data_IF_344969572945
#
_entry.id   IF_344969572945
#
_cell.length_a   1.000
_cell.length_b   1.000
_cell.length_c   1.000
_cell.angle_alpha   90.00
_cell.angle_beta   90.00
_cell.angle_gamma   90.00
#
_symmetry.space_group_name_H-M   'P 1'
#
loop_
_entity.id
_entity.type
_entity.pdbx_description
1 polymer ?
#
# COMPACT_ATOMS: atom_id res chain seq x y z
N UNK A 1 32.48 -61.05 11.58
CA UNK A 1 33.11 -61.72 10.87
C UNK A 1 33.54 -60.98 9.93
N UNK A 2 35.09 -60.53 9.81
CA UNK A 2 35.81 -60.92 8.47
C UNK A 2 35.59 -59.62 7.43
N UNK A 3 36.29 -59.03 6.99
CA UNK A 3 38.14 -58.29 6.37
C UNK A 3 37.73 -58.58 5.22
N UNK A 4 38.44 -57.97 4.02
CA UNK A 4 39.05 -57.82 3.53
C UNK A 4 39.19 -56.51 2.46
N UNK A 5 39.75 -54.98 2.21
CA UNK A 5 41.33 -54.72 2.31
C UNK A 5 41.61 -55.94 0.95
N UNK A 6 42.32 -54.67 0.14
CA UNK A 6 43.48 -53.95 -0.96
C UNK A 6 43.25 -53.32 -1.37
N UNK A 7 44.30 -51.84 -1.49
CA UNK A 7 45.64 -51.81 -2.31
C UNK A 7 45.55 -52.31 -3.30
N UNK A 8 46.40 -51.43 -4.72
CA UNK A 8 47.13 -50.10 -4.58
C UNK A 8 47.38 -50.51 -6.19
N UNK A 9 47.84 -49.24 -6.60
CA UNK A 9 49.00 -49.02 -7.41
C UNK A 9 48.88 -47.96 -8.26
N UNK A 10 50.06 -47.08 -8.06
CA UNK A 10 50.49 -45.62 -8.90
C UNK A 10 50.96 -46.24 -10.01
N UNK A 11 51.17 -45.67 -11.15
CA UNK A 11 52.14 -44.97 -12.45
C UNK A 11 52.59 -43.95 -12.89
N UNK A 12 53.51 -43.12 -12.17
CA UNK A 12 54.38 -42.21 -12.88
C UNK A 12 54.57 -42.37 -14.25
N UNK A 13 54.74 -41.11 -14.74
CA UNK A 13 54.81 -40.58 -16.28
C UNK A 13 54.47 -39.47 -16.59
N UNK A 14 55.37 -38.47 -16.49
CA UNK A 14 56.37 -37.74 -17.54
C UNK A 14 56.55 -36.30 -17.93
N UNK A 15 57.20 -35.33 -17.91
CA UNK A 15 57.00 -34.16 -17.80
C UNK A 15 57.45 -34.08 -19.53
N UNK A 16 56.70 -33.00 -19.84
CA UNK A 16 57.28 -32.41 -21.03
C UNK A 16 57.03 -30.71 -20.98
N UNK A 17 57.93 -30.10 -20.59
CA UNK A 17 57.88 -28.42 -20.34
C UNK A 17 58.05 -27.83 -21.88
N UNK A 18 57.27 -27.11 -22.58
CA UNK A 18 57.27 -26.34 -23.58
C UNK A 18 56.91 -24.97 -23.13
N UNK A 19 58.14 -24.23 -23.00
CA UNK A 19 58.13 -23.28 -22.68
C UNK A 19 57.64 -22.12 -23.76
N UNK A 20 56.12 -21.45 -24.12
CA UNK A 20 56.08 -20.31 -25.15
C UNK A 20 56.21 -18.97 -24.67
N UNK A 21 57.08 -18.06 -24.77
CA UNK A 21 57.51 -16.79 -24.69
C UNK A 21 56.26 -16.05 -25.66
N UNK A 22 54.98 -15.43 -24.27
CA UNK A 22 54.20 -14.95 -25.30
C UNK A 22 54.25 -13.48 -24.86
N UNK A 23 54.67 -12.43 -25.67
CA UNK A 23 54.79 -11.16 -25.65
C UNK A 23 53.62 -10.50 -25.33
N UNK A 24 53.53 -9.45 -24.03
CA UNK A 24 52.40 -8.51 -23.54
C UNK A 24 52.90 -7.54 -24.34
N UNK A 25 51.32 -7.48 -25.35
CA UNK A 25 51.31 -6.01 -25.97
C UNK A 25 50.40 -5.44 -24.83
N UNK A 26 50.67 -4.57 -23.94
CA UNK A 26 50.17 -3.86 -22.89
C UNK A 26 49.23 -3.17 -24.00
N UNK A 27 48.48 -3.16 -24.66
CA UNK A 27 47.56 -2.68 -25.32
C UNK A 27 46.47 -1.79 -23.79
N UNK A 28 47.41 -0.20 -23.67
CA UNK A 28 45.98 0.46 -22.50
C UNK A 28 44.87 0.85 -23.47
N UNK A 29 44.06 -0.13 -22.94
CA UNK A 29 42.52 0.42 -23.20
C UNK A 29 42.04 1.00 -22.31
N UNK A 30 42.15 2.85 -22.77
CA UNK A 30 40.99 3.43 -21.88
C UNK A 30 39.74 2.54 -22.06
N UNK A 31 39.41 2.22 -21.00
CA UNK A 31 38.29 1.67 -20.21
C UNK A 31 37.32 2.97 -20.54
N UNK A 32 36.39 2.70 -20.99
CA UNK A 32 35.24 3.24 -21.42
C UNK A 32 34.49 2.29 -19.95
N UNK A 33 34.37 2.32 -19.05
CA UNK A 33 33.75 1.80 -17.85
C UNK A 33 32.37 1.63 -18.29
N UNK A 34 32.40 -0.08 -18.88
CA UNK A 34 30.88 -0.39 -19.10
C UNK A 34 29.91 0.25 -17.46
N UNK A 35 28.97 0.79 -18.50
CA UNK A 35 28.02 1.93 -17.37
C UNK A 35 27.08 0.46 -16.88
N UNK A 36 26.98 0.26 -15.60
CA UNK A 36 26.77 -0.55 -14.96
C UNK A 36 25.13 -1.01 -14.99
N UNK A 37 24.59 -1.99 -15.75
CA UNK A 37 23.37 -2.28 -15.91
C UNK A 37 22.65 -2.15 -15.27
N UNK A 38 21.62 -1.76 -15.02
CA UNK A 38 20.67 -1.09 -14.04
C UNK A 38 19.42 -1.56 -14.30
N UNK A 39 19.16 -2.80 -13.77
CA UNK A 39 18.08 -3.19 -13.05
C UNK A 39 16.46 -2.07 -13.89
N UNK A 40 15.88 -2.66 -14.92
CA UNK A 40 14.56 -1.93 -15.08
C UNK A 40 14.87 -0.76 -15.53
N UNK A 41 16.09 -0.24 -16.16
CA UNK A 41 16.23 0.76 -16.76
C UNK A 41 17.26 0.50 -18.06
N UNK A 42 17.19 1.13 -19.27
CA UNK A 42 18.00 0.58 -20.25
C UNK A 42 18.73 2.47 -20.73
N UNK A 43 18.68 3.31 -19.61
CA UNK A 43 19.24 4.59 -20.09
C UNK A 43 17.96 5.53 -20.64
N UNK A 44 16.77 5.54 -20.78
CA UNK A 44 16.02 6.02 -21.78
C UNK A 44 14.92 5.41 -21.01
N UNK A 45 14.48 4.53 -20.66
CA UNK A 45 13.28 3.68 -20.24
C UNK A 45 13.01 2.99 -19.07
N UNK A 46 12.55 3.30 -18.09
CA UNK A 46 12.34 2.50 -16.71
C UNK A 46 10.90 1.47 -16.85
N UNK A 47 11.10 0.69 -16.22
CA UNK A 47 10.40 -0.49 -16.19
C UNK A 47 9.70 -0.57 -15.04
N UNK A 48 7.83 0.35 -14.58
CA UNK A 48 7.28 -0.69 -13.70
C UNK A 48 6.15 -1.13 -13.57
N UNK A 49 5.69 -2.56 -12.57
CA UNK A 49 4.48 -2.64 -12.22
C UNK A 49 4.51 -2.62 -10.78
N UNK A 50 2.51 -2.81 -10.84
CA UNK A 50 2.04 -2.78 -9.77
C UNK A 50 1.50 -4.36 -9.10
N UNK A 51 1.33 -4.51 -7.68
CA UNK A 51 0.50 -5.62 -7.39
C UNK A 51 -0.01 -5.39 -6.26
N UNK A 52 -1.20 -6.39 -5.56
CA UNK A 52 -1.87 -6.31 -4.82
C UNK A 52 -3.75 -6.56 -4.61
N UNK A 53 -4.43 -6.91 -4.07
CA UNK A 53 -5.70 -7.21 -3.97
C UNK A 53 -6.92 -6.88 -5.26
N UNK A 54 -6.18 -7.78 -6.60
CA UNK A 54 -7.39 -7.70 -7.67
C UNK A 54 -8.58 -7.37 -7.43
N UNK A 55 -9.57 -7.96 -6.81
CA UNK A 55 -10.67 -8.19 -6.08
C UNK A 55 -11.19 -6.84 -5.91
N UNK A 56 -10.81 -5.76 -5.35
CA UNK A 56 -10.49 -4.84 -4.46
C UNK A 56 -9.86 -3.35 -5.44
N UNK A 57 -8.45 -3.34 -5.68
CA UNK A 57 -7.87 -2.57 -6.29
C UNK A 57 -7.58 -2.71 -7.83
N UNK A 58 -8.07 -3.66 -8.56
CA UNK A 58 -7.76 -3.51 -9.66
C UNK A 58 -7.64 -2.11 -10.51
N UNK A 59 -8.55 -0.92 -9.96
CA UNK A 59 -8.40 0.40 -10.83
C UNK A 59 -7.34 0.70 -10.43
N UNK A 60 -6.54 0.85 -9.03
CA UNK A 60 -4.78 1.12 -8.76
C UNK A 60 -4.05 1.20 -9.96
N UNK A 61 -4.09 -0.17 -11.19
CA UNK A 61 -3.50 -0.49 -12.09
C UNK A 61 -3.38 0.51 -13.55
N UNK A 62 -5.02 0.74 -13.59
CA UNK A 62 -5.85 1.69 -14.25
C UNK A 62 -4.95 3.59 -14.21
N UNK A 63 -5.37 3.32 -12.79
CA UNK A 63 -4.96 4.70 -12.34
C UNK A 63 -3.66 5.10 -12.42
N UNK A 64 -2.55 4.13 -12.23
CA UNK A 64 -1.19 3.98 -12.14
C UNK A 64 -0.72 4.31 -13.59
N UNK A 65 -1.54 3.19 -14.35
CA UNK A 65 -1.23 3.75 -16.04
C UNK A 65 -1.01 4.94 -16.62
N UNK A 66 -2.67 5.44 -15.87
CA UNK A 66 -3.23 6.90 -16.21
C UNK A 66 -1.96 7.75 -15.77
N UNK A 67 -1.39 7.64 -14.72
CA UNK A 67 -0.12 8.55 -13.85
C UNK A 67 0.70 8.52 -15.19
N UNK A 68 1.38 7.30 -15.27
CA UNK A 68 2.54 7.21 -16.47
C UNK A 68 1.99 7.94 -17.87
N UNK A 69 1.06 7.33 -18.08
CA UNK A 69 0.90 7.56 -19.18
C UNK A 69 0.84 9.31 -19.77
N UNK A 70 0.43 9.99 -19.09
CA UNK A 70 0.68 11.59 -18.68
C UNK A 70 2.25 12.06 -18.54
N UNK A 71 2.67 11.43 -17.34
CA UNK A 71 4.19 11.35 -17.97
C UNK A 71 4.81 11.54 -19.26
N UNK A 72 4.44 10.42 -19.79
CA UNK A 72 4.99 10.20 -21.24
C UNK A 72 4.74 10.95 -21.79
N UNK A 73 3.66 11.65 -22.28
CA UNK A 73 2.93 12.07 -22.83
C UNK A 73 2.85 13.77 -22.83
N UNK A 74 3.78 14.23 -21.58
CA UNK A 74 3.95 15.61 -21.02
C UNK A 74 5.18 15.82 -21.17
N UNK A 75 6.29 14.21 -21.34
CA UNK A 75 7.73 14.61 -21.30
C UNK A 75 7.82 15.14 -19.61
N UNK A 76 7.74 14.98 -18.83
CA UNK A 76 7.87 15.19 -17.40
C UNK A 76 9.57 14.96 -17.38
N UNK A 77 10.05 14.31 -17.83
CA UNK A 77 11.71 14.22 -17.71
C UNK A 77 12.04 13.96 -19.13
N UNK A 78 13.09 14.89 -19.88
CA UNK A 78 12.70 15.27 -20.94
C UNK A 78 13.92 13.54 -21.14
N UNK A 79 13.48 12.85 -21.76
CA UNK A 79 14.14 11.42 -22.46
C UNK A 79 14.42 10.98 -21.77
N UNK A 80 13.12 10.34 -20.56
CA UNK A 80 13.12 9.37 -19.92
C UNK A 80 11.34 8.76 -20.22
N UNK A 81 11.45 7.82 -20.62
CA UNK A 81 10.01 6.96 -20.39
C UNK A 81 9.99 5.99 -19.63
N UNK A 82 8.49 5.69 -19.08
CA UNK A 82 8.07 4.60 -18.29
C UNK A 82 7.70 3.74 -19.02
N UNK A 83 7.37 2.37 -18.89
CA UNK A 83 6.67 1.38 -19.52
C UNK A 83 6.13 0.82 -18.16
N UNK A 84 5.10 0.10 -18.30
CA UNK A 84 4.12 -0.01 -17.71
C UNK A 84 3.83 -1.84 -17.90
N UNK A 85 4.39 -2.74 -16.52
CA UNK A 85 4.15 -4.21 -16.85
C UNK A 85 2.95 -4.47 -16.94
N UNK A 86 2.07 -3.85 -15.80
CA UNK A 86 0.51 -4.48 -15.78
C UNK A 86 0.35 -4.05 -14.20
N UNK A 87 -0.97 -4.21 -13.54
CA UNK A 87 -0.86 -4.86 -12.19
C UNK A 87 -1.08 -6.31 -11.98
N UNK A 88 -0.85 -7.18 -10.84
CA UNK A 88 -0.69 -8.05 -10.64
C UNK A 88 -1.52 -8.31 -9.62
N UNK A 89 -2.29 -9.23 -9.35
CA UNK A 89 -3.41 -9.80 -8.32
C UNK A 89 -2.31 -10.92 -7.67
N UNK A 90 -2.42 -10.36 -6.27
CA UNK A 90 -2.09 -11.49 -5.16
C UNK A 90 -3.07 -11.89 -4.56
N UNK A 91 -4.17 -11.91 -5.09
CA UNK A 91 -5.21 -13.02 -4.68
C UNK A 91 -5.32 -12.73 -2.59
N UNK A 92 -4.89 -11.93 -2.25
CA UNK A 92 -4.94 -11.55 -1.22
C UNK A 92 -4.40 -13.00 -0.11
N UNK A 93 -3.07 -13.25 -0.90
CA UNK A 93 -2.63 -14.33 -0.25
C UNK A 93 -1.38 -14.35 -0.44
N UNK A 94 -0.43 -14.77 0.91
CA UNK A 94 1.18 -14.44 1.22
C UNK A 94 2.01 -15.08 0.11
N UNK A 95 1.76 -16.37 0.09
CA UNK A 95 2.58 -17.10 -1.11
C UNK A 95 2.60 -16.47 -2.37
N UNK A 96 1.39 -16.04 -2.89
CA UNK A 96 0.89 -15.92 -3.93
C UNK A 96 1.36 -14.25 -4.43
N UNK A 97 1.64 -13.64 -3.43
CA UNK A 97 2.48 -12.05 -3.01
C UNK A 97 3.74 -12.07 -3.27
N UNK A 98 4.33 -13.31 -2.45
CA UNK A 98 6.10 -13.54 -2.56
C UNK A 98 6.11 -13.90 -3.65
N UNK A 99 5.89 -14.92 -4.55
CA UNK A 99 5.70 -15.39 -5.74
C UNK A 99 5.83 -14.54 -7.02
N UNK A 100 4.54 -13.69 -6.95
CA UNK A 100 4.66 -12.56 -7.90
C UNK A 100 5.29 -11.38 -7.87
N UNK A 101 5.98 -11.29 -6.63
CA UNK A 101 6.72 -10.40 -6.64
C UNK A 101 8.11 -10.43 -6.66
N UNK A 102 8.96 -11.84 -6.69
CA UNK A 102 9.87 -12.57 -7.16
C UNK A 102 9.85 -12.29 -8.29
N UNK A 103 8.46 -12.96 -9.45
CA UNK A 103 8.43 -12.79 -10.61
C UNK A 103 8.68 -12.01 -11.17
N UNK A 104 8.03 -10.63 -11.06
CA UNK A 104 8.25 -9.33 -10.93
C UNK A 104 9.88 -8.67 -11.44
N UNK A 105 10.39 -9.17 -10.03
CA UNK A 105 12.00 -8.47 -10.06
C UNK A 105 12.90 -9.35 -10.80
N UNK A 106 12.78 -10.48 -10.97
CA UNK A 106 13.88 -11.48 -11.67
C UNK A 106 13.43 -12.00 -12.84
N UNK A 107 12.41 -12.18 -13.73
CA UNK A 107 11.81 -12.59 -14.88
C UNK A 107 11.36 -10.56 -15.28
N UNK A 108 10.51 -9.94 -15.16
CA UNK A 108 10.06 -9.15 -15.68
C UNK A 108 11.53 -7.79 -15.61
N UNK A 109 12.26 -7.79 -14.43
CA UNK A 109 13.32 -7.36 -14.47
C UNK A 109 12.94 -5.78 -13.79
N UNK A 110 11.61 -5.44 -12.86
CA UNK A 110 11.06 -3.85 -13.14
C UNK A 110 12.40 -3.32 -12.08
N UNK A 111 12.65 -2.20 -12.40
CA UNK A 111 12.98 -0.77 -11.91
C UNK A 111 12.46 -0.63 -10.51
N UNK A 112 10.90 -0.69 -10.76
CA UNK A 112 10.50 -0.25 -8.95
C UNK A 112 8.99 -0.88 -8.61
N UNK A 113 8.96 -1.04 -7.94
CA UNK A 113 6.92 -1.00 -7.90
C UNK A 113 6.04 0.36 -7.59
N UNK A 114 4.96 0.19 -8.40
CA UNK A 114 4.30 1.61 -8.03
C UNK A 114 2.53 0.62 -7.58
N UNK A 115 1.86 1.49 -7.40
CA UNK A 115 0.33 0.83 -7.28
C UNK A 115 0.27 -0.17 -5.76
N UNK A 116 0.98 -0.54 -5.31
CA UNK A 116 1.45 -1.77 -3.89
C UNK A 116 -0.17 -1.63 -3.05
N UNK A 117 -0.82 -2.69 -3.51
CA UNK A 117 -2.10 -2.30 -2.25
C UNK A 117 -1.84 -3.83 -1.80
N UNK A 118 -0.94 -4.28 -1.62
CA UNK A 118 -0.90 -5.77 -1.40
C UNK A 118 -0.74 -5.58 0.46
N UNK A 119 -1.75 -6.51 1.35
CA UNK A 119 -1.30 -6.78 2.57
C UNK A 119 -0.20 -7.05 3.08
N UNK A 120 0.18 -7.87 2.07
CA UNK A 120 1.70 -9.10 2.18
C UNK A 120 2.58 -9.09 1.42
N UNK A 121 3.19 -7.43 1.65
CA UNK A 121 4.15 -6.99 0.84
C UNK A 121 5.25 -7.94 1.14
N UNK A 122 6.17 -8.47 0.34
CA UNK A 122 7.56 -9.05 0.34
C UNK A 122 8.76 -7.86 0.38
N UNK A 123 8.53 -7.14 1.52
CA UNK A 123 9.21 -5.76 1.75
C UNK A 123 10.46 -6.04 2.16
N UNK A 124 11.20 -7.05 3.02
CA UNK A 124 12.35 -7.53 3.04
C UNK A 124 12.92 -7.81 2.01
N UNK A 125 11.94 -8.59 0.93
CA UNK A 125 12.80 -9.37 -0.20
C UNK A 125 12.85 -8.40 -1.18
N UNK A 126 12.09 -7.41 -1.29
CA UNK A 126 12.47 -6.07 -2.08
C UNK A 126 13.48 -5.35 -1.73
N UNK A 127 13.92 -5.05 -0.39
CA UNK A 127 14.81 -4.57 0.17
C UNK A 127 16.10 -4.98 -0.01
N UNK A 128 16.24 -6.33 0.17
CA UNK A 128 17.46 -7.18 0.06
C UNK A 128 17.67 -6.97 -1.53
N UNK A 129 16.57 -6.77 -2.30
CA UNK A 129 16.83 -6.61 -4.47
C UNK A 129 17.13 -5.75 -4.51
N UNK A 130 17.12 -4.62 -3.56
CA UNK A 130 17.19 -3.27 -4.01
C UNK A 130 16.15 -2.69 -5.21
N UNK A 131 14.68 -3.26 -4.66
CA UNK A 131 13.41 -2.85 -5.50
C UNK A 131 13.01 -1.75 -4.31
N UNK A 132 12.78 -0.04 -4.93
CA UNK A 132 11.71 1.03 -4.23
C UNK A 132 10.45 0.40 -4.35
N UNK A 133 9.57 0.57 -3.34
CA UNK A 133 8.03 0.05 -3.88
C UNK A 133 7.18 0.86 -3.53
N UNK A 134 6.01 1.78 -3.92
CA UNK A 134 5.35 2.83 -3.59
C UNK A 134 4.06 2.32 -3.32
N UNK A 135 3.53 2.67 -2.20
CA UNK A 135 1.80 2.17 -2.17
C UNK A 135 0.87 2.56 -1.33
N UNK A 136 0.03 1.87 -0.47
CA UNK A 136 -0.61 2.63 0.36
C UNK A 136 -0.05 2.03 1.48
N UNK A 137 1.07 1.45 1.80
CA UNK A 137 1.12 1.07 2.89
C UNK A 137 0.73 0.04 3.95
N UNK A 138 -0.12 -1.29 3.34
CA UNK A 138 -1.00 -2.19 4.50
C UNK A 138 -0.29 -2.80 5.02
N UNK A 139 1.07 -2.67 4.78
CA UNK A 139 2.09 -3.78 5.44
C UNK A 139 2.93 -2.92 6.71
N UNK A 140 3.25 -3.67 7.64
CA UNK A 140 4.44 -2.81 8.46
C UNK A 140 5.96 -2.47 8.04
N UNK A 141 6.44 -3.37 6.70
CA UNK A 141 7.92 -3.06 6.06
C UNK A 141 7.51 -1.51 5.66
N UNK A 142 6.61 -0.60 5.29
CA UNK A 142 6.08 0.64 4.68
C UNK A 142 6.63 1.74 6.44
N UNK A 143 6.93 0.70 7.28
CA UNK A 143 6.91 1.54 8.98
C UNK A 143 8.16 1.24 9.12
N UNK A 144 9.04 0.05 8.75
CA UNK A 144 10.31 -0.25 9.40
C UNK A 144 11.47 -0.75 8.18
N UNK A 145 12.45 -0.34 8.33
CA UNK A 145 13.43 0.18 9.30
C UNK A 145 13.34 1.28 9.67
N UNK A 146 14.07 1.85 10.66
CA UNK A 146 14.73 3.28 11.32
C UNK A 146 15.92 3.01 11.22
N UNK A 147 16.80 4.02 10.73
CA UNK A 147 15.89 5.54 10.15
C UNK A 147 15.06 5.29 8.56
N UNK A 148 14.48 6.03 8.73
CA UNK A 148 13.67 5.96 6.88
C UNK A 148 14.29 6.22 5.74
N UNK A 149 15.96 6.24 5.92
CA UNK A 149 16.97 6.43 4.64
C UNK A 149 17.29 4.89 4.41
N UNK A 150 16.91 4.08 5.19
CA UNK A 150 16.75 2.61 5.12
C UNK A 150 15.40 1.96 4.98
N UNK A 151 14.46 2.51 4.66
CA UNK A 151 13.12 1.90 3.98
C UNK A 151 12.98 2.13 1.96
N UNK A 152 12.29 0.55 1.82
CA UNK A 152 12.59 0.56 0.64
C UNK A 152 10.95 0.96 0.33
N UNK A 153 10.02 0.72 1.15
CA UNK A 153 8.80 1.08 0.63
C UNK A 153 8.38 2.34 1.32
N UNK A 154 7.51 2.92 0.27
CA UNK A 154 7.13 4.46 0.32
C UNK A 154 5.40 4.24 0.74
N UNK A 155 4.83 4.67 1.50
CA UNK A 155 3.57 4.94 1.43
C UNK A 155 3.03 6.03 1.20
N UNK A 156 2.05 6.53 -0.06
CA UNK A 156 1.78 7.72 -0.44
C UNK A 156 0.58 8.09 1.29
N UNK A 157 0.29 7.18 2.22
CA UNK A 157 -0.65 7.32 3.27
C UNK A 157 0.05 7.73 4.04
N UNK A 158 1.98 7.82 4.21
CA UNK A 158 2.95 7.35 5.19
C UNK A 158 2.81 5.73 5.64
N UNK A 159 3.61 5.96 6.98
CA UNK A 159 3.64 4.40 7.40
C UNK A 159 1.63 4.40 8.50
N UNK A 160 0.89 3.81 7.74
CA UNK A 160 -0.68 3.25 8.04
C UNK A 160 -0.18 2.30 9.47
N UNK A 161 0.35 0.92 8.86
CA UNK A 161 0.17 0.05 9.64
C UNK A 161 1.44 -0.04 10.90
N UNK A 162 1.86 0.98 11.70
CA UNK A 162 3.29 0.68 12.53
C UNK A 162 2.46 -0.12 13.70
N UNK A 163 2.96 -1.08 13.93
CA UNK A 163 2.79 -2.25 15.16
C UNK A 163 3.08 -1.77 16.35
N UNK A 164 3.93 -0.94 16.53
CA UNK A 164 4.75 -0.19 17.38
C UNK A 164 4.41 1.17 17.92
N UNK A 165 3.00 1.55 17.38
CA UNK A 165 2.67 3.24 17.61
C UNK A 165 3.21 3.80 19.16
N UNK A 166 4.24 4.81 18.91
CA UNK A 166 4.11 5.80 20.09
C UNK A 166 3.08 6.86 20.61
N UNK A 167 2.02 6.92 19.26
CA UNK A 167 1.12 8.06 19.22
C UNK A 167 -0.11 6.94 18.35
N UNK A 168 -1.29 7.70 18.78
CA UNK A 168 -2.42 7.05 17.38
C UNK A 168 -2.93 8.18 16.81
N UNK A 169 -3.13 8.33 15.43
CA UNK A 169 -3.35 9.55 14.90
C UNK A 169 -4.90 9.43 14.99
N UNK A 170 -5.65 10.57 15.01
CA UNK A 170 -6.88 11.00 15.18
C UNK A 170 -7.56 10.88 13.74
N UNK A 171 -6.90 10.39 12.65
CA UNK A 171 -7.68 10.13 11.40
C UNK A 171 -8.87 9.27 11.46
N UNK A 172 -9.19 8.44 12.30
CA UNK A 172 -9.79 7.18 12.84
C UNK A 172 -10.85 8.10 13.77
N UNK A 173 -10.12 8.59 14.91
CA UNK A 173 -11.14 9.19 15.89
C UNK A 173 -12.57 10.39 15.51
N UNK A 174 -11.82 11.34 14.40
CA UNK A 174 -13.37 12.03 14.00
C UNK A 174 -14.48 11.51 12.98
N UNK A 175 -14.01 9.65 12.58
CA UNK A 175 -15.15 9.25 12.27
C UNK A 175 -15.68 8.32 13.58
N UNK A 176 -15.10 7.58 14.33
CA UNK A 176 -15.86 7.39 15.37
C UNK A 176 -16.33 8.79 16.30
N UNK A 177 -15.94 9.18 16.04
CA UNK A 177 -17.26 10.42 16.82
C UNK A 177 -18.09 11.18 16.47
N UNK A 178 -18.17 11.09 14.89
CA UNK A 178 -19.20 11.37 14.13
C UNK A 178 -20.40 10.42 14.11
N UNK A 179 -19.75 8.79 14.30
CA UNK A 179 -20.58 7.89 14.26
C UNK A 179 -21.46 8.21 16.03
N UNK A 180 -20.51 7.54 16.92
CA UNK A 180 -20.57 8.34 18.23
C UNK A 180 -22.02 9.05 18.24
N UNK A 181 -21.69 10.38 17.86
CA UNK A 181 -22.71 11.58 17.88
C UNK A 181 -23.86 11.02 17.30
N UNK A 182 -24.09 10.47 15.97
CA UNK A 182 -24.94 10.35 15.04
C UNK A 182 -26.10 9.26 15.48
N UNK A 183 -25.35 8.48 16.47
CA UNK A 183 -26.26 7.36 17.30
C UNK A 183 -27.09 8.00 18.24
N UNK A 184 -27.30 9.11 18.71
CA UNK A 184 -27.66 10.28 19.85
C UNK A 184 -27.47 9.40 20.91
N UNK A 185 -27.13 8.51 21.68
CA UNK A 185 -26.63 7.72 23.22
C UNK A 185 -25.39 8.07 23.39
N UNK A 186 -25.65 8.61 24.83
CA UNK A 186 -24.68 8.89 25.45
C UNK A 186 -22.94 8.11 25.72
N UNK A 187 -23.47 6.94 25.09
CA UNK A 187 -22.08 5.82 25.22
C UNK A 187 -22.95 4.65 24.54
N UNK A 188 -22.72 5.07 22.91
CA UNK A 188 -23.20 3.86 22.18
C UNK A 188 -22.22 2.89 22.06
N UNK A 189 -22.63 1.55 21.61
CA UNK A 189 -22.29 0.46 21.49
C UNK A 189 -21.26 0.03 20.29
N UNK A 190 -20.09 -0.21 20.04
CA UNK A 190 -19.35 -0.73 18.49
C UNK A 190 -18.84 -2.50 18.91
N UNK A 191 -18.99 -2.93 17.88
CA UNK A 191 -18.10 -4.15 17.43
C UNK A 191 -16.82 -4.04 16.44
N UNK A 192 -15.73 -4.35 16.71
CA UNK A 192 -14.52 -4.21 15.62
C UNK A 192 -14.22 -5.48 14.93
N UNK A 193 -14.37 -6.28 13.66
CA UNK A 193 -14.01 -6.57 13.27
C UNK A 193 -12.96 -7.21 11.52
N UNK A 194 -11.94 -7.78 11.81
CA UNK A 194 -10.67 -8.04 10.77
C UNK A 194 -10.47 -9.50 10.54
N UNK A 195 -9.78 -9.73 9.41
CA UNK A 195 -9.71 -11.07 9.20
C UNK A 195 -7.95 -11.07 9.74
N UNK A 196 -7.87 -12.90 10.25
CA UNK A 196 -6.64 -13.48 10.20
C UNK A 196 -5.45 -13.02 9.94
N UNK A 197 -4.78 -11.41 10.31
CA UNK A 197 -3.82 -10.97 9.32
C UNK A 197 -2.92 -9.90 10.19
N UNK A 198 -1.86 -10.16 10.51
CA UNK A 198 -1.35 -8.90 11.01
C UNK A 198 -1.83 -7.76 11.13
N UNK A 199 -1.91 -7.00 9.40
CA UNK A 199 -2.52 -5.54 9.30
C UNK A 199 -3.98 -5.46 10.20
N UNK A 200 -4.85 -6.74 10.04
CA UNK A 200 -6.09 -6.54 10.84
C UNK A 200 -6.10 -6.56 12.50
N UNK A 201 -4.61 -7.11 13.01
CA UNK A 201 -4.45 -7.18 14.29
C UNK A 201 -4.25 -5.75 14.96
N UNK A 202 -3.03 -5.35 14.36
CA UNK A 202 -2.74 -3.59 14.43
C UNK A 202 -4.00 -2.65 14.56
N UNK A 203 -5.04 -3.11 13.64
CA UNK A 203 -6.13 -1.94 13.28
C UNK A 203 -6.96 -2.38 14.30
N UNK A 204 -7.42 -3.37 14.50
CA UNK A 204 -8.36 -3.59 15.78
C UNK A 204 -7.89 -2.81 17.06
N UNK A 205 -6.14 -3.56 17.22
CA UNK A 205 -6.15 -3.05 18.24
C UNK A 205 -6.18 -1.37 18.65
N UNK A 206 -5.50 -0.20 17.11
CA UNK A 206 -5.39 1.24 17.39
C UNK A 206 -7.19 1.53 17.49
N UNK A 207 -7.64 0.96 16.57
CA UNK A 207 -9.39 0.60 16.64
C UNK A 207 -9.95 1.24 17.91
N UNK A 208 -9.99 0.28 18.77
CA UNK A 208 -9.97 -0.11 19.93
C UNK A 208 -10.37 1.07 21.03
N UNK A 209 -8.63 1.39 20.65
CA UNK A 209 -8.36 2.75 21.54
C UNK A 209 -9.11 3.72 21.08
N UNK A 210 -9.47 3.87 19.84
CA UNK A 210 -9.80 5.00 19.18
C UNK A 210 -11.26 5.11 19.55
N UNK A 211 -11.88 4.18 19.53
CA UNK A 211 -13.13 3.96 19.25
C UNK A 211 -13.89 4.64 20.94
N UNK A 212 -13.06 3.70 21.79
CA UNK A 212 -13.40 4.08 23.55
C UNK A 212 -12.61 5.52 23.62
N UNK A 213 -12.11 6.33 23.04
CA UNK A 213 -11.51 8.00 23.07
C UNK A 213 -12.83 8.65 22.46
N UNK A 214 -13.33 8.26 21.49
CA UNK A 214 -14.74 8.89 20.83
C UNK A 214 -16.11 8.43 21.27
N UNK A 215 -16.07 8.15 22.49
CA UNK A 215 -16.99 7.91 23.73
C UNK A 215 -18.04 6.57 22.89
N UNK A 216 -17.12 5.60 22.21
CA UNK A 216 -17.90 4.18 22.45
C UNK A 216 -17.59 3.07 23.41
N UNK A 217 -18.30 2.57 24.25
CA UNK A 217 -18.14 1.12 24.56
C UNK A 217 -17.66 0.35 23.31
N UNK A 218 -16.58 -0.61 23.38
CA UNK A 218 -16.22 -1.68 22.68
C UNK A 218 -16.69 -3.20 22.88
N UNK A 219 -17.69 -3.57 22.80
CA UNK A 219 -18.84 -4.56 22.85
C UNK A 219 -17.77 -5.91 22.66
N UNK A 220 -17.02 -6.10 21.75
CA UNK A 220 -16.22 -6.72 21.07
C UNK A 220 -15.40 -6.99 20.02
N UNK A 221 -14.30 -7.66 19.99
CA UNK A 221 -13.36 -7.76 18.67
C UNK A 221 -13.30 -8.82 18.12
N UNK A 222 -12.83 -9.27 16.88
CA UNK A 222 -13.12 -10.74 16.15
C UNK A 222 -11.89 -10.31 14.69
N UNK A 223 -11.14 -11.34 15.42
CA UNK A 223 -9.95 -11.13 14.07
C UNK A 223 -9.57 -12.36 13.60
N UNK A 224 -10.84 -13.29 13.65
CA UNK A 224 -10.35 -14.81 13.48
C UNK A 224 -11.14 -15.48 12.15
N UNK A 225 -11.50 -14.40 11.24
CA UNK A 225 -11.88 -14.47 9.85
C UNK A 225 -10.98 -14.87 9.21
N UNK A 226 -10.97 -16.21 8.67
CA UNK A 226 -9.72 -16.07 7.25
C UNK A 226 -9.84 -15.72 6.51
N UNK A 227 -8.56 -15.35 5.89
CA UNK A 227 -8.26 -15.11 4.75
C UNK A 227 -9.21 -15.60 3.05
N UNK A 228 -9.48 -14.40 2.53
CA UNK A 228 -10.81 -14.60 1.43
C UNK A 228 -9.59 -16.24 0.36
N UNK A 229 -10.59 -16.76 0.15
CA UNK A 229 -12.07 -16.97 0.06
C UNK A 229 -12.38 -17.36 1.42
N UNK A 230 -13.69 -16.85 2.11
CA UNK A 230 -14.26 -16.86 2.96
C UNK A 230 -15.32 -17.89 3.01
N UNK A 231 -15.38 -18.76 3.51
CA UNK A 231 -16.55 -20.09 2.93
C UNK A 231 -17.60 -19.85 3.93
N UNK A 232 -17.63 -19.21 4.69
CA UNK A 232 -19.31 -18.72 5.30
C UNK A 232 -18.89 -17.57 6.73
N UNK A 233 -20.14 -16.62 6.32
CA UNK A 233 -19.81 -15.23 6.93
C UNK A 233 -20.56 -15.23 8.14
N UNK A 234 -21.73 -16.49 7.96
CA UNK A 234 -22.60 -16.21 8.94
C UNK A 234 -22.11 -16.42 10.49
N UNK A 235 -21.20 -17.40 10.80
CA UNK A 235 -20.64 -17.36 12.40
C UNK A 235 -19.88 -16.06 12.65
N UNK A 236 -19.19 -15.31 12.20
CA UNK A 236 -18.81 -14.01 12.37
C UNK A 236 -20.26 -12.86 12.20
N UNK A 237 -21.04 -12.68 11.50
CA UNK A 237 -22.53 -11.86 11.60
C UNK A 237 -22.84 -11.99 12.43
N UNK A 238 -23.44 -13.48 13.04
CA UNK A 238 -23.64 -13.90 14.42
C UNK A 238 -23.08 -13.15 15.63
N UNK A 239 -21.74 -13.35 15.49
CA UNK A 239 -21.38 -12.48 16.98
C UNK A 239 -21.41 -11.23 16.76
N UNK A 240 -21.05 -10.76 15.88
CA UNK A 240 -21.12 -9.42 15.62
C UNK A 240 -22.41 -8.89 15.96
N UNK A 241 -24.09 -9.23 15.38
CA UNK A 241 -25.32 -9.21 15.69
C UNK A 241 -25.77 -9.86 17.34
N UNK A 242 -24.53 -10.36 17.95
CA UNK A 242 -24.95 -10.36 19.67
C UNK A 242 -24.29 -9.86 20.42
N UNK A 243 -23.24 -9.30 19.95
CA UNK A 243 -22.15 -8.48 20.50
C UNK A 243 -22.51 -7.69 22.30
N UNK A 244 -23.42 -6.91 21.63
CA UNK A 244 -24.01 -6.53 23.35
C UNK A 244 -25.34 -7.50 23.93
N UNK A 245 -24.80 -7.79 24.89
CA UNK A 245 -25.89 -9.03 25.80
C UNK A 245 -26.89 -9.48 24.98
N UNK A 246 -26.58 -10.28 23.81
CA UNK A 246 -27.49 -10.86 22.92
C UNK A 246 -27.95 -9.94 22.20
N UNK A 247 -27.37 -8.58 21.98
CA UNK A 247 -28.51 -7.62 20.84
C UNK A 247 -27.16 -7.17 19.80
N UNK A 248 -27.65 -6.69 18.84
CA UNK A 248 -26.88 -6.37 18.06
C UNK A 248 -26.25 -4.89 18.38
N UNK A 249 -24.91 -4.13 18.29
CA UNK A 249 -24.32 -2.70 18.95
C UNK A 249 -24.85 -1.48 17.94
N UNK A 250 -24.73 -0.83 18.73
CA UNK A 250 -24.98 0.92 17.95
C UNK A 250 -24.06 0.71 16.69
N UNK A 251 -23.01 0.33 16.72
CA UNK A 251 -21.89 0.37 15.56
C UNK A 251 -21.23 -0.58 15.05
N UNK A 252 -20.90 -1.16 13.81
CA UNK A 252 -19.94 -2.26 13.27
C UNK A 252 -18.92 -1.15 12.66
N UNK A 253 -17.54 -1.97 12.71
CA UNK A 253 -16.25 -1.46 12.37
C UNK A 253 -16.55 -2.74 11.42
N UNK A 254 -15.97 -3.01 9.99
CA UNK A 254 -15.20 -3.65 9.51
C UNK A 254 -14.15 -3.16 8.66
N UNK A 255 -12.36 -4.11 8.88
CA UNK A 255 -11.31 -3.76 8.41
C UNK A 255 -10.84 -4.67 8.07
N UNK A 256 -12.28 -5.38 7.05
CA UNK A 256 -12.19 -5.93 5.69
C UNK A 256 -11.98 -5.63 4.59
N UNK A 257 -11.20 -6.28 3.58
CA UNK A 257 -11.56 -6.07 2.60
C UNK A 257 -13.11 -6.09 1.49
N UNK A 258 -13.15 -6.74 0.68
CA UNK A 258 -14.28 -6.68 -0.25
C UNK A 258 -15.09 -7.58 0.91
N UNK A 259 -14.59 -8.51 1.78
CA UNK A 259 -14.98 -9.07 2.70
C UNK A 259 -16.53 -8.13 3.62
N UNK A 260 -15.79 -7.05 3.90
CA UNK A 260 -16.83 -5.59 4.66
C UNK A 260 -18.16 -5.64 3.78
N UNK A 261 -18.25 -5.83 2.90
CA UNK A 261 -19.41 -5.86 1.43
C UNK A 261 -20.46 -7.04 2.06
N UNK A 262 -19.46 -8.28 1.92
CA UNK A 262 -20.23 -9.68 2.27
C UNK A 262 -21.00 -9.26 3.92
N UNK A 263 -20.19 -8.83 5.04
CA UNK A 263 -20.67 -9.00 6.29
C UNK A 263 -21.74 -8.03 6.08
N UNK A 264 -21.95 -6.50 5.85
CA UNK A 264 -22.73 -5.38 5.90
C UNK A 264 -23.56 -5.97 5.15
N UNK A 265 -23.66 -7.05 3.91
CA UNK A 265 -25.10 -7.38 3.15
C UNK A 265 -25.58 -8.53 4.55
N UNK A 266 -25.17 -9.54 4.90
CA UNK A 266 -25.10 -10.71 5.85
C UNK A 266 -25.90 -9.81 7.23
N UNK A 267 -25.26 -8.74 7.71
CA UNK A 267 -26.26 -8.50 8.89
C UNK A 267 -27.36 -6.89 8.49
N UNK A 268 -27.36 -6.42 7.45
CA UNK A 268 -28.20 -6.02 6.75
C UNK A 268 -29.58 -6.82 6.65
N UNK A 269 -29.86 -8.28 5.85
CA UNK A 269 -30.52 -9.47 5.66
C UNK A 269 -31.18 -9.66 7.31
N UNK A 270 -30.49 -9.61 8.28
CA UNK A 270 -30.77 -9.31 9.83
C UNK A 270 -31.56 -8.31 10.37
N UNK A 271 -31.72 -7.47 9.30
CA UNK A 271 -32.33 -6.06 9.61
C UNK A 271 -31.75 -5.08 10.90
N UNK A 272 -30.16 -5.77 10.32
CA UNK A 272 -29.28 -4.38 11.55
C UNK A 272 -29.57 -3.04 11.02
N UNK A 273 -30.34 -2.20 12.14
CA UNK A 273 -30.62 -0.66 12.44
C UNK A 273 -29.37 0.60 12.53
N UNK A 274 -28.14 -0.28 13.20
CA UNK A 274 -27.07 0.36 13.54
C UNK A 274 -26.13 1.34 12.34
N UNK A 275 -24.83 1.95 12.54
CA UNK A 275 -23.92 2.42 11.70
C UNK A 275 -23.27 1.77 11.41
N UNK A 276 -22.56 1.53 10.31
CA UNK A 276 -21.31 0.86 9.54
C UNK A 276 -20.38 1.92 9.60
N UNK A 277 -19.07 1.38 10.13
CA UNK A 277 -17.97 1.98 9.74
C UNK A 277 -16.85 1.14 8.66
N UNK A 278 -16.98 1.37 6.97
CA UNK A 278 -16.18 0.99 6.00
C UNK A 278 -14.36 1.09 6.34
N UNK A 279 -13.58 0.04 6.03
CA UNK A 279 -12.37 0.59 5.53
C UNK A 279 -12.11 1.43 4.44
N UNK A 280 -13.04 0.99 3.25
CA UNK A 280 -13.21 1.40 1.62
C UNK A 280 -14.34 2.60 1.65
N UNK A 281 -14.27 3.14 0.86
CA UNK A 281 -14.35 4.19 0.05
C UNK A 281 -14.86 3.82 -1.56
N UNK A 282 -15.79 3.21 -2.08
CA UNK A 282 -15.82 3.20 -3.98
C UNK A 282 -17.25 3.72 -3.90
N UNK A 283 -16.98 4.38 -5.22
CA UNK A 283 -18.48 4.70 -5.32
C UNK A 283 -19.74 3.48 -5.54
N UNK A 284 -18.90 2.81 -6.39
CA UNK A 284 -19.73 1.10 -6.66
C UNK A 284 -20.67 1.04 -5.63
N UNK A 285 -19.86 1.31 -4.35
CA UNK A 285 -20.43 0.81 -3.03
C UNK A 285 -21.85 1.61 -2.73
N UNK A 286 -22.07 2.62 -2.70
CA UNK A 286 -22.78 3.61 -2.46
C UNK A 286 -24.49 3.48 -2.12
N UNK A 287 -24.82 2.83 -3.54
CA UNK A 287 -25.82 1.90 -3.23
C UNK A 287 -26.85 0.96 -2.12
N UNK A 288 -25.27 -0.03 -2.15
CA UNK A 288 -24.88 -0.92 -1.24
C UNK A 288 -24.84 -0.84 0.26
N UNK A 289 -24.54 0.35 0.47
CA UNK A 289 -23.77 0.65 2.39
C UNK A 289 -24.43 2.07 3.15
N UNK A 290 -26.00 1.81 3.20
CA UNK A 290 -26.51 3.12 3.68
C UNK A 290 -26.48 3.25 5.46
N UNK A 291 -25.96 4.44 6.12
CA UNK A 291 -25.49 4.60 6.95
C UNK A 291 -24.41 4.36 7.16
N UNK A 292 -23.32 4.20 6.08
CA UNK A 292 -22.40 3.72 6.77
C UNK A 292 -21.47 4.69 6.06
N UNK A 293 -20.04 5.05 7.09
CA UNK A 293 -19.04 6.30 7.15
C UNK A 293 -17.58 5.44 7.22
N UNK A 294 -16.77 6.68 5.90
CA UNK A 294 -15.46 5.84 6.01
C UNK A 294 -14.28 7.14 6.10
N UNK A 295 -13.48 6.55 6.97
CA UNK A 295 -11.95 8.08 7.04
C UNK A 295 -11.61 7.74 5.68
N UNK A 296 -11.03 8.44 4.92
CA UNK A 296 -10.19 8.48 3.51
C UNK A 296 -9.25 9.36 3.28
N UNK A 297 -8.10 9.21 3.25
CA UNK A 297 -6.76 9.77 3.23
C UNK A 297 -6.77 10.86 1.72
N UNK A 298 -8.18 11.11 1.29
CA UNK A 298 -7.55 12.49 0.51
C UNK A 298 -8.98 13.08 0.47
N UNK A 299 -8.62 14.34 -0.69
CA UNK A 299 -10.22 14.92 -0.82
C UNK A 299 -10.90 14.38 -1.14
N UNK A 300 -12.51 14.35 -0.27
CA UNK A 300 -13.67 13.83 -0.94
C UNK A 300 -13.77 14.26 -2.41
N UNK A 301 -14.13 13.13 -3.06
CA UNK A 301 -14.45 13.42 -4.65
C UNK A 301 -15.55 14.07 -4.99
N UNK A 302 -16.41 14.56 -3.85
CA UNK A 302 -17.81 15.38 -4.10
C UNK A 302 -17.21 16.99 -3.95
N UNK A 303 -15.79 16.95 -4.15
CA UNK A 303 -14.96 18.31 -3.56
C UNK A 303 -14.78 18.63 -5.36
N UNK A 304 -14.49 17.85 -6.34
CA UNK A 304 -14.49 18.17 -7.55
C UNK A 304 -13.38 19.19 -7.67
N UNK A 305 -12.18 19.09 -6.83
CA UNK A 305 -10.75 19.83 -6.94
C UNK A 305 -10.10 19.89 -8.33
N UNK A 306 -9.47 20.63 -8.90
CA UNK A 306 -8.55 20.71 -10.30
C UNK A 306 -7.83 19.28 -10.37
N UNK A 307 -7.19 18.89 -9.33
CA UNK A 307 -6.29 17.33 -8.83
C UNK A 307 -7.20 16.36 -9.39
N UNK A 308 -8.35 16.47 -8.68
CA UNK A 308 -9.78 15.14 -8.83
C UNK A 308 -9.81 15.24 -10.14
N UNK A 309 -10.37 16.49 -11.32
CA UNK A 309 -10.80 16.08 -12.38
C UNK A 309 -9.63 16.13 -13.56
N UNK A 310 -8.48 16.42 -13.15
CA UNK A 310 -6.89 15.91 -13.72
C UNK A 310 -6.75 14.59 -13.61
N UNK A 311 -6.83 14.12 -12.66
CA UNK A 311 -6.56 12.88 -12.03
C UNK A 311 -7.59 11.76 -12.93
N UNK A 312 -9.18 12.55 -13.09
CA UNK A 312 -10.42 11.86 -13.21
C UNK A 312 -9.87 11.61 -14.98
N UNK A 313 -9.25 12.91 -15.81
CA UNK A 313 -9.34 13.02 -17.29
C UNK A 313 -7.83 12.15 -17.51
N UNK A 314 -7.19 11.66 -16.70
CA UNK A 314 -6.00 10.76 -16.88
C UNK A 314 -6.19 9.82 -16.85
N UNK A 315 -7.70 9.27 -16.18
CA UNK A 315 -7.86 7.68 -15.81
C UNK A 315 -8.91 7.30 -17.28
N UNK A 316 -9.21 8.33 -17.54
CA UNK A 316 -10.70 8.40 -18.46
C UNK A 316 -9.95 8.29 -20.01
N UNK A 317 -8.66 8.95 -20.28
CA UNK A 317 -7.42 8.56 -21.46
C UNK A 317 -7.05 7.53 -21.57
N UNK A 318 -6.94 6.52 -20.64
CA UNK A 318 -6.52 4.98 -20.41
C UNK A 318 -7.81 4.23 -20.79
N UNK A 319 -8.99 4.22 -19.60
CA UNK A 319 -10.31 3.44 -19.50
C UNK A 319 -11.13 4.40 -19.32
N UNK A 320 -12.49 4.69 -20.36
CA UNK A 320 -13.08 5.77 -20.46
C UNK A 320 -14.27 5.10 -19.71
N UNK A 321 -15.39 6.25 -18.77
CA UNK A 321 -15.87 6.00 -17.42
C UNK A 321 -15.19 5.55 -16.29
N UNK A 322 -14.18 5.37 -16.13
CA UNK A 322 -13.63 4.95 -14.91
C UNK A 322 -13.14 6.09 -14.15
N UNK A 323 -13.27 7.20 -14.40
CA UNK A 323 -12.52 8.32 -14.08
C UNK A 323 -13.74 9.10 -13.65
N UNK A 324 -14.85 8.43 -13.82
CA UNK A 324 -16.12 9.34 -13.40
C UNK A 324 -16.83 9.05 -11.83
N UNK A 325 -16.12 8.22 -11.81
CA UNK A 325 -16.34 8.03 -9.95
C UNK A 325 -14.75 7.37 -9.22
N UNK A 326 -14.37 8.42 -9.00
CA UNK A 326 -13.08 8.27 -7.89
C UNK A 326 -13.09 7.44 -6.78
N UNK A 327 -12.16 6.75 -6.63
CA UNK A 327 -12.19 5.44 -5.38
C UNK A 327 -10.79 5.92 -5.10
N UNK A 328 -10.46 5.13 -3.58
CA UNK A 328 -9.18 4.66 -2.86
C UNK A 328 -8.52 4.30 -3.78
N UNK A 329 -8.60 2.88 -4.72
CA UNK A 329 -8.13 2.27 -5.09
C UNK A 329 -7.36 3.49 -6.07
N UNK A 330 -8.25 4.30 -6.84
CA UNK A 330 -7.53 4.94 -7.92
C UNK A 330 -6.31 6.07 -7.29
N UNK A 331 -6.51 6.74 -6.29
CA UNK A 331 -6.26 6.95 -5.75
C UNK A 331 -5.04 6.60 -5.05
N UNK A 332 -5.07 5.41 -4.66
CA UNK A 332 -3.81 4.77 -4.35
C UNK A 332 -3.05 4.26 -5.25
N UNK A 333 -3.13 4.13 -7.02
CA UNK A 333 -2.46 3.85 -8.04
C UNK A 333 -2.22 5.14 -8.44
N UNK A 334 -2.48 5.97 -8.54
CA UNK A 334 -2.24 7.56 -9.09
C UNK A 334 -1.24 7.77 -8.57
N UNK A 335 -1.49 8.26 -7.14
CA UNK A 335 -0.70 8.93 -5.79
C UNK A 335 0.41 8.18 -5.94
N UNK A 336 0.87 7.00 -5.53
CA UNK A 336 1.95 5.92 -5.24
C UNK A 336 2.71 6.14 -6.51
N UNK A 337 2.14 5.87 -7.55
CA UNK A 337 2.89 6.49 -9.03
C UNK A 337 3.83 7.87 -9.22
N UNK A 338 2.79 8.96 -8.76
CA UNK A 338 2.45 10.62 -8.87
C UNK A 338 4.30 10.38 -7.47
N UNK A 339 4.36 9.45 -6.54
CA UNK A 339 5.60 9.93 -5.47
C UNK A 339 6.71 9.15 -6.55
N UNK A 340 6.53 7.85 -6.96
CA UNK A 340 7.74 7.46 -7.33
C UNK A 340 8.14 8.70 -8.55
N UNK A 341 7.39 8.92 -9.75
CA UNK A 341 7.84 10.09 -10.40
C UNK A 341 8.26 11.40 -10.01
N UNK A 342 7.99 11.88 -8.63
CA UNK A 342 8.24 12.84 -7.48
C UNK A 342 9.65 12.89 -6.87
N UNK A 343 10.45 11.76 -7.15
CA UNK A 343 11.50 10.97 -6.54
C UNK A 343 12.56 10.68 -7.94
N UNK A 344 11.77 10.15 -8.83
CA UNK A 344 12.98 9.99 -10.34
C UNK A 344 13.12 11.86 -10.56
N UNK A 345 12.08 12.62 -10.58
CA UNK A 345 12.23 14.23 -11.36
C UNK A 345 13.63 14.65 -10.06
N UNK A 346 13.69 14.34 -8.97
CA UNK A 346 14.67 14.95 -7.64
C UNK A 346 15.90 14.25 -8.02
N UNK A 347 16.02 12.94 -8.55
CA UNK A 347 17.32 12.47 -9.05
C UNK A 347 17.92 13.47 -10.37
N UNK A 348 16.64 12.88 -11.00
CA UNK A 348 16.99 13.42 -12.39
C UNK A 348 17.79 15.13 -12.33
N UNK A 349 17.33 15.55 -11.42
CA UNK A 349 17.51 17.20 -11.26
C UNK A 349 18.90 17.44 -10.40
N UNK A 350 19.05 16.56 -9.73
CA UNK A 350 20.72 16.74 -9.22
C UNK A 350 21.66 16.09 -9.86
N UNK A 351 21.36 15.12 -10.03
CA UNK A 351 21.92 13.97 -11.30
C UNK A 351 22.45 13.77 -12.45
N UNK A 352 21.45 13.86 -13.18
CA UNK A 352 20.85 13.87 -14.66
C UNK A 352 20.41 12.41 -15.08
N UNK A 353 20.53 11.93 -15.89
CA UNK A 353 19.72 10.45 -16.18
C UNK A 353 20.56 9.57 -15.96
N UNK A 354 22.21 10.08 -15.96
CA UNK A 354 22.83 8.69 -15.62
C UNK A 354 22.44 8.49 -14.08
N UNK A 355 22.31 9.60 -13.71
CA UNK A 355 22.26 9.13 -12.10
C UNK A 355 20.79 8.34 -11.43
N UNK A 356 20.27 8.14 -12.62
CA UNK A 356 19.01 7.00 -12.25
C UNK A 356 19.34 5.26 -11.58
N UNK A 357 19.29 5.18 -10.39
CA UNK A 357 19.23 4.10 -9.96
C UNK A 357 18.49 4.30 -8.54
N UNK A 358 17.91 2.50 -8.65
CA UNK A 358 17.44 2.15 -7.82
C UNK A 358 17.37 2.82 -6.04
N UNK A 359 18.73 3.73 -5.75
CA UNK A 359 18.97 3.93 -4.62
C UNK A 359 18.84 5.03 -4.44
N UNK A 360 19.52 5.67 -5.74
CA UNK A 360 19.44 7.21 -5.55
C UNK A 360 17.59 7.52 -5.76
N UNK A 361 16.34 6.59 -6.41
CA UNK A 361 14.80 6.70 -5.82
C UNK A 361 14.67 6.62 -4.56
N UNK A 362 15.33 5.78 -4.40
CA UNK A 362 14.98 5.41 -2.69
C UNK A 362 15.67 6.68 -2.02
N UNK A 363 16.81 6.96 -2.02
CA UNK A 363 17.13 8.26 -1.15
C UNK A 363 16.38 9.36 -1.11
N UNK A 364 15.82 9.87 -2.34
CA UNK A 364 14.96 10.73 -2.87
C UNK A 364 13.98 10.80 -2.07
N UNK A 365 13.21 9.41 -2.13
CA UNK A 365 11.98 8.88 -1.61
C UNK A 365 12.25 9.39 -0.08
N UNK A 366 13.04 8.49 0.59
CA UNK A 366 13.30 8.89 1.97
C UNK A 366 13.78 10.28 2.42
N UNK A 367 13.75 11.36 1.45
CA UNK A 367 14.23 12.84 2.39
C UNK A 367 12.75 13.32 1.40
N UNK A 368 11.93 13.40 0.84
CA UNK A 368 11.22 14.19 0.30
C UNK A 368 9.96 14.60 0.87
N UNK A 369 9.21 15.63 1.22
CA UNK A 369 8.05 15.86 1.37
C UNK A 369 7.19 15.62 -0.23
N UNK A 370 6.31 14.91 -0.15
CA UNK A 370 5.57 14.59 -1.43
C UNK A 370 3.82 15.05 -0.86
N UNK A 371 3.45 15.63 -2.10
CA UNK A 371 1.93 16.13 -1.76
C UNK A 371 1.43 16.32 -3.24
N UNK A 372 0.12 15.94 -3.40
CA UNK A 372 -0.86 15.86 -5.24
C UNK A 372 -1.94 17.43 -4.35
N UNK A 373 -1.18 18.13 -4.24
CA UNK A 373 -2.39 19.35 -3.55
C UNK A 373 -4.01 19.44 -4.15
N UNK A 374 -4.65 19.22 -2.80
CA UNK A 374 -5.94 19.44 -3.78
C UNK A 374 -6.49 18.16 -3.91
N UNK A 375 -5.19 16.83 -3.42
CA UNK A 375 -5.76 15.69 -3.78
C UNK A 375 -5.56 14.52 -2.50
N UNK A 376 -4.03 14.89 -2.16
CA UNK A 376 -4.03 14.26 -0.72
C UNK A 376 -3.29 15.32 0.13
N UNK A 377 -2.72 14.71 1.63
CA UNK A 377 -2.16 15.80 2.55
C UNK A 377 -0.57 15.54 1.85
N UNK A 378 0.51 16.37 2.78
CA UNK A 378 1.68 16.41 2.71
C UNK A 378 2.45 14.83 3.29
N UNK A 379 3.24 13.96 2.64
CA UNK A 379 3.77 12.97 2.99
C UNK A 379 5.57 13.07 3.19
N UNK A 380 5.83 12.91 4.63
CA UNK A 380 7.19 13.19 4.44
C UNK A 380 8.02 12.06 5.17
N UNK A 381 9.25 11.57 5.36
CA UNK A 381 9.60 10.72 6.06
C UNK A 381 11.19 11.21 6.26
N UNK A 382 11.07 11.54 7.63
CA UNK A 382 11.95 12.17 8.38
C UNK A 382 13.47 11.32 8.96
N UNK A 383 14.13 11.91 9.08
CA UNK A 383 15.63 10.85 9.25
C UNK A 383 15.71 10.57 10.35
N UNK A 384 14.73 10.82 10.82
CA UNK A 384 14.72 10.22 12.97
C UNK A 384 13.67 9.46 12.49
N UNK A 385 13.63 7.82 13.03
CA UNK A 385 12.98 6.95 13.83
C UNK A 385 11.77 6.85 13.16
N UNK A 386 10.88 7.53 13.37
CA UNK A 386 9.40 7.42 12.78
C UNK A 386 8.94 7.65 11.66
N UNK A 387 8.10 6.80 10.63
CA UNK A 387 7.39 7.47 9.30
C UNK A 387 6.43 7.61 10.06
N UNK A 388 5.99 8.77 10.08
CA UNK A 388 4.50 9.52 10.57
C UNK A 388 3.29 8.84 10.06
N UNK A 389 2.54 8.99 10.61
CA UNK A 389 0.92 8.35 9.89
C UNK A 389 0.42 9.11 8.99
N UNK A 390 -0.45 9.22 8.48
CA UNK A 390 -1.32 10.47 7.44
C UNK A 390 -1.91 11.47 8.54
N UNK A 391 -1.27 12.37 8.60
CA UNK A 391 -2.15 12.99 9.20
C UNK A 391 -3.51 14.11 8.84
N UNK A 392 -3.51 13.38 7.53
CA UNK A 392 -4.89 14.33 6.60
C UNK A 392 -5.86 12.94 6.42
N UNK A 393 -7.09 13.80 6.69
CA UNK A 393 -8.23 12.88 6.17
C UNK A 393 -9.55 13.44 5.86
N UNK A 394 -10.73 12.95 5.33
CA UNK A 394 -11.85 13.42 5.07
C UNK A 394 -12.77 12.19 5.79
N UNK A 395 -13.83 12.64 6.65
CA UNK A 395 -14.69 11.46 6.50
C UNK A 395 -16.11 11.61 5.85
N UNK A 396 -16.41 10.46 5.17
CA UNK A 396 -17.49 10.73 4.02
C UNK A 396 -18.67 9.74 4.51
N UNK A 397 -19.86 9.52 4.46
CA UNK A 397 -21.30 9.06 4.70
C UNK A 397 -22.00 8.61 2.93
N UNK A 398 -22.65 7.37 3.53
CA UNK A 398 -23.38 7.31 2.93
C UNK A 398 -24.81 6.99 3.34
N UNK A 399 -26.01 7.45 2.25
CA UNK A 399 -27.35 7.37 2.89
C UNK A 399 -27.87 5.96 1.94
N UNK A 400 -27.29 5.36 1.44
CA UNK A 400 -27.56 4.00 0.14
C UNK A 400 -27.52 5.07 -1.17
N UNK A 401 -27.51 6.16 -1.60
CA UNK A 401 -27.56 6.81 -2.66
C UNK A 401 -26.44 7.42 -3.14
N UNK A 402 -25.95 8.02 -2.35
CA UNK A 402 -24.09 9.07 -2.88
C UNK A 402 -23.85 8.63 -1.44
N UNK A 403 -22.42 9.05 -1.67
CA UNK A 403 -21.21 9.33 -0.34
C UNK A 403 -21.15 10.85 -0.93
N UNK A 404 -21.35 11.37 0.67
CA UNK A 404 -21.00 13.29 0.63
C UNK A 404 -19.84 13.01 2.32
N UNK A 405 -19.01 14.13 1.70
CA UNK A 405 -17.94 14.42 2.92
C UNK A 405 -19.14 15.22 4.14
N UNK A 406 -18.60 14.33 5.13
CA UNK A 406 -19.51 14.65 6.43
C UNK A 406 -18.23 15.63 7.05
N UNK A 407 -17.23 15.45 7.26
CA UNK A 407 -16.00 15.90 7.48
C UNK A 407 -14.91 16.35 6.36
N UNK A 408 -14.19 17.51 6.71
CA UNK A 408 -13.52 18.32 5.66
C UNK A 408 -12.06 17.08 5.16
N UNK A 409 -11.73 17.82 4.68
CA UNK A 409 -10.24 16.70 4.41
C UNK A 409 -9.06 18.11 5.04
N UNK A 410 -8.73 17.63 6.67
CA UNK A 410 -7.78 18.87 7.39
C UNK A 410 -6.62 17.71 7.45
N UNK A 411 -5.63 18.26 7.80
CA UNK A 411 -4.64 17.81 8.42
C UNK A 411 -3.55 18.60 9.90
N UNK A 412 -4.46 19.32 10.57
CA UNK A 412 -4.71 19.45 12.01
C UNK A 412 -5.28 18.18 12.50
N UNK A 413 -5.15 16.87 12.31
CA UNK A 413 -4.93 15.79 13.15
C UNK A 413 -4.52 15.87 14.21
N UNK A 414 -5.00 15.61 15.49
CA UNK A 414 -4.89 15.71 17.31
C UNK A 414 -3.77 14.25 17.02
N UNK A 415 -2.75 14.11 17.91
CA UNK A 415 -1.96 13.03 18.12
C UNK A 415 -1.91 12.77 19.53
N UNK A 416 -2.44 11.48 19.96
CA UNK A 416 -2.52 11.28 21.52
C UNK A 416 -1.67 10.00 22.03
N UNK A 417 -1.12 9.97 22.78
CA UNK A 417 -0.50 8.78 23.18
C UNK A 417 -0.94 7.22 23.65
N UNK A 418 -0.51 6.44 22.48
CA UNK A 418 -0.52 5.02 22.82
C UNK A 418 -0.65 4.63 23.68
N UNK A 419 -1.89 3.43 23.87
CA UNK A 419 -1.57 2.69 25.64
C UNK A 419 -0.22 1.94 25.76
N UNK A 420 0.28 2.14 27.13
CA UNK A 420 1.33 1.41 27.12
C UNK A 420 0.81 -0.15 27.23
N UNK A 421 2.01 -0.44 26.83
CA UNK A 421 2.10 -2.26 26.75
C UNK A 421 1.92 -3.17 28.22
#
# INVERSE_FOLDING_TARGET
MRTTSRRTRALVGGALVAALAVTTLVGASSGAGAARKVRGFDGSTLKLAGIGIGAQFADAGTAAEARIKRFNDTNEVKGVKITWSGFVDDKQDPATALSETRRLVTQEQVFALTADTSQFNAGDYLAQQHVPYFGWAFDATYCSPKPSTKLWGFGFTGCLLNPNPSVLPDSNFQNYKLVSAATGKKQPTIFIIGNDSESSKISITNGTVTAQKAGFKVVGTDNSMPLPPVPDYTPYAQKAMTSDNGNPPDAMQCLLSTDCINMYNLIKAQNYKGYFISSLYSGLLTKLMANSYAAIFFVSPDQQTPAQKQMAADINAVKPGTGDSLSSAQVAGYGSTDMFISALKKVVAKSGKSGITPEAVQKAASTMTWQIKGLTGPVSYPKSSVVLYPYCNAVVGSDGTTWAQKEAYDCSNVQYPAPKK
#
